data_IF_240622841069
#
_entry.id   IF_240622841069
#
_cell.length_a   1.000
_cell.length_b   1.000
_cell.length_c   1.000
_cell.angle_alpha   90.00
_cell.angle_beta   90.00
_cell.angle_gamma   90.00
#
_symmetry.space_group_name_H-M   'P 1'
#
loop_
_entity.id
_entity.type
_entity.pdbx_description
1 polymer ?
#
# COMPACT_ATOMS: atom_id res chain seq x y z
N UNK A 1 -26.58 36.90 -22.23
CA UNK A 1 -25.59 36.40 -22.19
C UNK A 1 -25.19 36.13 -20.76
N UNK A 2 -25.93 35.92 -19.82
CA UNK A 2 -25.05 36.00 -18.53
C UNK A 2 -25.31 34.39 -18.07
N UNK A 3 -26.46 33.96 -18.55
CA UNK A 3 -26.87 32.37 -18.51
C UNK A 3 -25.62 31.31 -19.21
N UNK A 4 -25.13 31.64 -19.77
CA UNK A 4 -23.55 31.19 -20.56
C UNK A 4 -22.64 31.10 -19.90
N UNK A 5 -22.15 32.15 -18.84
CA UNK A 5 -20.90 31.82 -17.87
C UNK A 5 -21.48 31.85 -16.73
N UNK A 6 -22.69 31.25 -16.35
CA UNK A 6 -22.88 30.23 -15.28
C UNK A 6 -22.81 28.52 -15.30
N UNK A 7 -23.31 28.57 -16.53
CA UNK A 7 -22.86 27.14 -16.53
C UNK A 7 -21.32 26.72 -16.60
N UNK A 8 -20.59 27.73 -17.16
CA UNK A 8 -18.87 27.24 -17.87
C UNK A 8 -17.96 26.83 -15.97
N UNK A 9 -18.63 28.02 -15.23
CA UNK A 9 -18.13 28.24 -13.84
C UNK A 9 -18.53 26.68 -13.31
N UNK A 10 -20.20 25.80 -13.41
CA UNK A 10 -20.40 25.02 -12.64
C UNK A 10 -19.13 23.52 -13.23
N UNK A 11 -19.02 23.71 -14.46
CA UNK A 11 -18.15 22.51 -14.61
C UNK A 11 -16.46 22.52 -14.22
N UNK A 12 -16.16 23.35 -14.01
CA UNK A 12 -14.87 23.34 -13.24
C UNK A 12 -14.87 23.06 -11.60
N UNK A 13 -15.86 22.53 -11.24
CA UNK A 13 -16.04 22.12 -9.60
C UNK A 13 -16.43 20.42 -9.33
N UNK A 14 -16.37 19.89 -10.81
CA UNK A 14 -16.41 18.17 -10.24
C UNK A 14 -15.03 17.38 -10.98
N UNK A 15 -13.68 18.11 -10.59
CA UNK A 15 -12.46 17.37 -10.98
C UNK A 15 -11.67 16.98 -9.83
N UNK A 16 -12.75 16.79 -8.77
CA UNK A 16 -11.83 16.55 -7.26
C UNK A 16 -12.09 14.93 -7.10
N UNK A 17 -12.04 14.26 -8.13
CA UNK A 17 -12.16 12.99 -7.75
C UNK A 17 -11.36 12.25 -7.33
N UNK A 18 -11.00 11.93 -6.09
CA UNK A 18 -9.78 11.05 -5.43
C UNK A 18 -9.92 9.99 -6.04
N UNK A 19 -8.40 10.04 -6.09
CA UNK A 19 -8.01 8.28 -6.88
C UNK A 19 -7.34 8.22 -5.53
N UNK A 20 -8.04 6.77 -4.95
CA UNK A 20 -7.62 6.52 -4.06
C UNK A 20 -6.61 5.17 -4.22
N UNK A 21 -4.92 5.62 -4.57
CA UNK A 21 -4.50 5.08 -5.38
C UNK A 21 -3.64 5.50 -4.31
N UNK A 22 -2.23 4.80 -3.88
CA UNK A 22 -1.04 5.11 -3.47
C UNK A 22 -0.48 6.31 -3.74
N UNK A 23 -0.28 7.33 -2.87
CA UNK A 23 0.29 8.81 -3.60
C UNK A 23 2.13 8.07 -3.88
N UNK A 24 2.29 8.93 -5.28
CA UNK A 24 3.18 8.72 -5.91
C UNK A 24 4.61 9.16 -5.16
N UNK A 25 5.48 8.65 -4.20
CA UNK A 25 6.31 9.65 -3.95
C UNK A 25 7.27 10.33 -4.67
N UNK A 26 8.11 8.69 -4.83
CA UNK A 26 9.05 9.32 -6.53
C UNK A 26 9.41 8.09 -7.45
N UNK A 27 9.60 8.25 -8.42
CA UNK A 27 10.33 7.67 -9.03
C UNK A 27 12.01 8.05 -9.60
N UNK A 28 12.56 6.64 -9.95
CA UNK A 28 14.45 7.14 -9.96
C UNK A 28 14.04 5.94 -11.52
N UNK A 29 14.68 6.65 -12.75
CA UNK A 29 14.90 5.73 -13.79
C UNK A 29 16.10 5.21 -13.70
N UNK A 30 15.99 4.15 -14.59
CA UNK A 30 17.02 2.50 -14.11
C UNK A 30 17.83 2.77 -15.72
N UNK A 31 17.08 3.45 -16.96
CA UNK A 31 17.60 2.99 -17.91
C UNK A 31 16.73 4.29 -19.31
N UNK A 32 17.81 3.76 -20.22
CA UNK A 32 16.98 4.96 -21.38
C UNK A 32 15.63 4.69 -22.38
N UNK A 33 15.56 3.04 -21.85
CA UNK A 33 14.18 2.36 -22.39
C UNK A 33 13.34 2.78 -21.66
N UNK A 34 12.95 3.51 -20.53
CA UNK A 34 11.78 3.97 -19.81
C UNK A 34 11.72 3.24 -18.18
N UNK A 35 12.64 2.17 -17.72
CA UNK A 35 12.04 1.41 -17.08
C UNK A 35 12.82 2.27 -15.52
N UNK A 36 11.65 2.20 -14.58
CA UNK A 36 11.98 2.82 -13.54
C UNK A 36 11.75 2.15 -12.54
N UNK A 37 12.46 2.63 -11.16
CA UNK A 37 11.46 2.15 -9.47
C UNK A 37 11.06 3.16 -9.23
N UNK A 38 9.92 3.21 -8.62
CA UNK A 38 8.80 3.42 -8.14
C UNK A 38 8.85 3.35 -6.57
N UNK A 39 8.57 4.53 -5.97
CA UNK A 39 8.10 4.29 -4.70
C UNK A 39 6.57 5.24 -4.50
N UNK A 40 5.55 4.33 -3.81
CA UNK A 40 4.40 4.92 -3.21
C UNK A 40 4.20 4.48 -1.92
N UNK A 41 3.73 5.81 -1.24
CA UNK A 41 3.24 5.82 -0.08
C UNK A 41 1.84 5.39 -0.05
N UNK A 42 1.24 4.46 1.12
CA UNK A 42 -0.28 3.93 1.06
C UNK A 42 -0.08 3.84 2.52
N UNK A 43 -1.18 4.79 3.35
CA UNK A 43 -1.82 4.75 4.74
C UNK A 43 -2.46 3.24 4.68
N UNK A 44 -2.31 2.76 5.83
CA UNK A 44 -2.99 1.59 6.40
C UNK A 44 -4.74 1.66 6.62
N UNK A 45 -5.83 1.26 6.38
CA UNK A 45 -6.88 1.79 5.64
C UNK A 45 -7.33 1.63 7.41
N UNK A 46 -7.30 0.59 8.26
CA UNK A 46 -7.36 0.55 9.57
C UNK A 46 -6.68 0.67 10.64
N UNK A 47 -5.48 0.52 10.77
CA UNK A 47 -4.67 1.96 11.27
C UNK A 47 -4.70 3.43 10.96
N UNK A 48 -5.02 3.82 11.58
CA UNK A 48 -4.61 5.82 11.36
C UNK A 48 -3.10 5.63 12.10
N UNK A 49 -2.11 6.68 11.62
CA UNK A 49 -0.87 6.78 11.51
C UNK A 49 0.15 6.11 11.48
N UNK A 50 -0.07 4.82 10.82
CA UNK A 50 0.74 4.09 9.78
C UNK A 50 1.25 4.56 8.46
N UNK A 51 1.78 4.49 7.89
CA UNK A 51 1.89 4.62 6.07
C UNK A 51 3.18 3.23 6.18
N UNK A 52 2.94 3.06 4.91
CA UNK A 52 3.52 1.58 4.11
C UNK A 52 4.26 2.76 3.14
N UNK A 53 5.32 2.38 2.88
CA UNK A 53 6.28 2.73 1.42
C UNK A 53 6.93 1.31 0.83
N UNK A 54 6.09 1.76 -0.65
CA UNK A 54 5.98 0.48 -1.38
C UNK A 54 7.85 0.82 -2.57
N UNK A 55 8.50 0.12 -2.41
CA UNK A 55 9.56 0.42 -3.74
C UNK A 55 9.51 -1.00 -4.93
N UNK A 56 8.86 -0.92 -6.00
CA UNK A 56 8.93 -2.11 -7.32
C UNK A 56 9.17 -1.16 -8.29
N UNK A 57 10.31 -2.10 -9.03
CA UNK A 57 10.36 -2.15 -10.59
C UNK A 57 9.43 -1.83 -11.25
N UNK A 58 8.89 -0.64 -12.43
CA UNK A 58 8.09 -0.63 -12.82
C UNK A 58 8.65 -0.55 -14.21
N UNK A 59 8.53 -1.20 -15.36
CA UNK A 59 9.09 -1.71 -16.87
C UNK A 59 8.16 -1.22 -18.13
N UNK A 60 8.83 -0.28 -18.40
CA UNK A 60 8.00 0.64 -20.01
C UNK A 60 7.24 -0.27 -20.83
N UNK A 61 6.47 0.37 -21.33
CA UNK A 61 6.07 -0.32 -22.19
C UNK A 61 6.28 -1.13 -23.72
N UNK A 62 7.39 -0.65 -23.84
CA UNK A 62 8.73 -1.14 -25.16
C UNK A 62 9.29 -2.46 -24.20
N UNK A 63 9.42 -2.40 -23.39
CA UNK A 63 10.46 -3.12 -22.57
C UNK A 63 9.33 -4.53 -21.87
N UNK A 64 7.89 -4.15 -21.69
CA UNK A 64 7.13 -5.66 -22.09
C UNK A 64 6.55 -5.98 -23.42
N UNK A 65 6.56 -5.45 -24.33
CA UNK A 65 6.40 -6.06 -26.08
C UNK A 65 7.67 -6.72 -25.87
N UNK A 66 8.75 -6.20 -26.18
CA UNK A 66 10.17 -6.80 -26.15
C UNK A 66 10.41 -8.69 -25.95
N UNK A 67 10.06 -8.49 -24.67
CA UNK A 67 10.46 -9.58 -24.14
C UNK A 67 9.38 -10.68 -23.82
N UNK A 68 7.91 -10.27 -24.48
CA UNK A 68 6.87 -11.04 -24.14
C UNK A 68 6.04 -10.84 -22.64
N UNK A 69 6.81 -10.58 -21.35
CA UNK A 69 6.32 -10.46 -20.47
C UNK A 69 5.69 -9.36 -20.64
N UNK A 70 4.04 -10.02 -20.50
CA UNK A 70 2.67 -8.78 -19.88
C UNK A 70 2.47 -8.80 -18.53
N UNK A 71 3.09 -9.56 -17.77
CA UNK A 71 2.59 -9.35 -16.06
C UNK A 71 4.32 -8.94 -15.95
N UNK A 72 4.65 -7.93 -14.62
CA UNK A 72 5.85 -8.22 -13.98
C UNK A 72 5.71 -8.95 -13.46
N UNK A 73 6.98 -9.55 -12.64
CA UNK A 73 7.15 -10.68 -11.86
C UNK A 73 7.69 -9.61 -10.63
N UNK A 74 6.52 -9.76 -9.47
CA UNK A 74 6.12 -8.96 -8.25
C UNK A 74 7.32 -9.47 -7.48
N UNK A 75 8.14 -10.56 -8.08
CA UNK A 75 9.20 -10.44 -6.72
C UNK A 75 10.18 -9.52 -6.57
N UNK A 76 10.41 -8.18 -6.66
CA UNK A 76 11.16 -7.54 -6.92
C UNK A 76 10.55 -5.70 -6.07
N UNK A 77 9.99 -6.18 -4.51
CA UNK A 77 9.35 -5.20 -4.20
C UNK A 77 10.10 -4.97 -2.76
N UNK A 78 10.05 -4.13 -2.10
CA UNK A 78 10.17 -3.91 -0.79
C UNK A 78 8.96 -3.32 -0.20
N UNK A 79 8.98 -3.36 1.27
CA UNK A 79 7.89 -2.58 2.16
C UNK A 79 8.38 -1.93 3.02
N UNK A 80 8.70 -0.65 3.54
CA UNK A 80 8.72 -0.24 5.12
C UNK A 80 7.62 0.51 5.70
N UNK A 81 6.91 0.32 6.46
CA UNK A 81 5.68 0.55 7.25
C UNK A 81 6.24 1.56 8.45
N UNK A 82 6.04 2.50 8.47
CA UNK A 82 6.35 3.49 9.75
C UNK A 82 5.15 4.12 10.29
N UNK A 83 4.98 4.63 11.73
CA UNK A 83 4.63 5.68 12.45
C UNK A 83 4.69 7.21 11.40
N UNK A 84 3.38 7.53 11.36
CA UNK A 84 3.61 8.64 10.59
C UNK A 84 2.49 10.01 11.26
N UNK A 85 2.01 9.31 12.37
CA UNK A 85 0.93 9.99 13.22
C UNK A 85 0.63 9.41 14.68
N UNK A 86 -0.14 9.75 14.90
CA UNK A 86 -0.79 9.65 16.45
C UNK A 86 -1.98 8.19 16.14
N UNK A 87 -1.37 7.00 16.18
CA UNK A 87 -1.56 5.46 16.24
C UNK A 87 -3.08 5.22 16.65
N UNK A 88 -4.70 5.24 16.16
CA UNK A 88 -4.94 4.66 16.17
C UNK A 88 -5.76 3.22 15.46
N UNK A 89 -5.96 2.29 16.15
CA UNK A 89 -6.27 1.22 15.56
C UNK A 89 -7.88 1.03 15.75
N UNK A 90 -8.25 0.86 14.69
CA UNK A 90 -10.03 -0.22 14.18
C UNK A 90 -10.33 -1.29 14.71
N UNK A 91 -10.67 -1.82 13.25
CA UNK A 91 -11.51 -3.13 13.79
C UNK A 91 -10.30 -4.05 12.62
N UNK A 92 -9.56 -4.26 13.60
CA UNK A 92 -8.11 -5.50 12.97
C UNK A 92 -8.28 -7.00 13.18
N UNK A 93 -7.96 -8.08 12.11
CA UNK A 93 -8.02 -9.10 12.37
C UNK A 93 -6.60 -9.52 13.74
N UNK A 94 -7.59 -10.16 14.65
CA UNK A 94 -6.53 -10.32 15.83
C UNK A 94 -6.24 -12.03 15.61
N UNK A 95 -6.30 -12.78 14.31
CA UNK A 95 -5.77 -13.74 14.41
C UNK A 95 -4.18 -13.95 13.74
N UNK A 96 -3.27 -15.47 13.93
CA UNK A 96 -2.20 -15.49 13.32
C UNK A 96 -2.21 -15.06 12.02
N UNK A 97 -3.24 -15.48 10.67
CA UNK A 97 -2.71 -15.26 9.72
C UNK A 97 -3.40 -13.93 9.12
N UNK A 98 -3.74 -13.04 10.05
CA UNK A 98 -3.67 -11.35 9.68
C UNK A 98 -4.78 -11.63 8.91
N UNK A 99 -4.81 -10.04 7.98
CA UNK A 99 -5.74 -10.04 7.25
C UNK A 99 -5.02 -8.78 5.69
N UNK A 100 -5.64 -9.34 4.61
CA UNK A 100 -5.29 -8.51 3.63
C UNK A 100 -5.61 -6.93 3.79
N UNK A 101 -4.22 -5.98 3.56
CA UNK A 101 -4.17 -4.50 4.04
C UNK A 101 -4.85 -3.74 2.91
N UNK A 102 -4.00 -4.03 1.16
CA UNK A 102 -4.57 -3.07 0.51
C UNK A 102 -5.01 -4.25 -0.50
N UNK A 103 -6.54 -3.43 -1.33
CA UNK A 103 -6.79 -4.21 -2.51
C UNK A 103 -6.38 -4.05 -3.51
N UNK A 104 -6.54 -4.74 -4.28
CA UNK A 104 -6.00 -5.05 -6.17
C UNK A 104 -6.70 -3.84 -6.38
N UNK A 105 -7.46 -3.11 -5.76
CA UNK A 105 -8.02 -1.75 -6.73
C UNK A 105 -6.81 -0.43 -6.40
N UNK A 106 -6.64 -0.74 -4.63
CA UNK A 106 -5.58 0.81 -4.86
C UNK A 106 -4.63 0.70 -5.89
N UNK A 107 -3.92 0.17 -6.31
CA UNK A 107 -2.99 0.11 -7.35
C UNK A 107 -2.80 -0.63 -8.00
N UNK A 108 -2.57 -0.77 -9.42
CA UNK A 108 -1.81 -1.93 -10.28
C UNK A 108 -1.20 -2.75 -10.00
N UNK A 109 0.31 -2.33 -9.03
CA UNK A 109 0.82 -3.06 -8.10
C UNK A 109 0.33 -4.62 -7.43
N UNK A 110 -0.80 -4.07 -6.65
CA UNK A 110 -1.73 -4.95 -5.37
C UNK A 110 -2.32 -6.21 -6.53
N UNK A 111 -2.23 -5.74 -7.44
CA UNK A 111 -2.95 -7.04 -8.65
C UNK A 111 -2.10 -8.40 -8.68
N UNK A 112 -0.56 -7.89 -8.33
CA UNK A 112 0.23 -8.81 -8.36
C UNK A 112 0.70 -9.44 -6.90
N UNK A 113 0.73 -8.31 -6.61
CA UNK A 113 1.42 -8.11 -4.72
C UNK A 113 0.41 -8.40 -3.78
N UNK A 114 0.37 -8.93 -2.64
CA UNK A 114 -0.38 -8.93 -1.43
C UNK A 114 0.36 -8.58 0.19
N UNK A 115 -0.35 -7.66 0.77
CA UNK A 115 0.31 -7.38 2.28
C UNK A 115 -0.76 -7.57 3.12
N UNK A 116 -0.12 -8.58 4.36
CA UNK A 116 -1.07 -8.62 4.73
C UNK A 116 -0.78 -7.96 6.06
N UNK A 117 -0.99 -7.87 6.89
CA UNK A 117 -0.66 -6.65 8.84
C UNK A 117 -1.22 -8.33 9.14
N UNK A 118 -0.37 -8.83 10.56
CA UNK A 118 -0.82 -9.62 11.66
C UNK A 118 -0.12 -8.76 12.34
N UNK A 119 -1.14 -8.66 13.94
CA UNK A 119 -0.62 -8.15 15.04
C UNK A 119 -0.20 -9.30 16.08
N UNK A 120 1.24 -8.85 16.71
CA UNK A 120 1.61 -9.77 17.25
C UNK A 120 1.59 -9.10 18.98
N UNK A 121 0.78 -10.03 19.81
CA UNK A 121 0.44 -9.31 20.88
C UNK A 121 1.51 -9.74 21.92
N UNK A 122 1.76 -10.33 21.90
CA UNK A 122 3.61 -10.47 22.75
C UNK A 122 4.38 -9.59 23.15
N UNK A 123 4.64 -9.03 21.49
CA UNK A 123 5.84 -8.24 21.07
C UNK A 123 4.98 -6.85 21.14
N UNK A 124 3.63 -6.43 21.13
CA UNK A 124 2.90 -5.26 20.80
C UNK A 124 3.50 -4.68 19.90
N UNK A 125 3.12 -5.35 18.63
CA UNK A 125 3.74 -5.14 17.11
C UNK A 125 2.66 -5.66 15.93
N UNK A 126 2.36 -4.66 15.07
CA UNK A 126 2.04 -4.83 13.93
C UNK A 126 3.12 -4.91 12.67
N UNK A 127 2.71 -6.37 12.22
CA UNK A 127 3.69 -7.11 11.08
C UNK A 127 2.83 -6.74 9.74
N UNK A 128 3.53 -6.37 8.62
CA UNK A 128 3.09 -5.92 7.61
C UNK A 128 4.39 -7.00 6.39
N UNK A 129 3.70 -8.16 5.77
CA UNK A 129 4.22 -9.05 5.31
C UNK A 129 3.99 -9.03 3.67
N UNK A 130 4.68 -8.27 2.53
CA UNK A 130 4.45 -8.45 1.36
C UNK A 130 4.97 -9.52 0.46
N UNK A 131 3.55 -9.74 0.00
CA UNK A 131 4.70 -11.23 -1.38
C UNK A 131 3.71 -11.37 -2.27
N UNK A 132 4.44 -11.91 -3.33
CA UNK A 132 3.86 -12.25 -4.73
C UNK A 132 2.46 -12.80 -4.96
N UNK A 133 1.48 -12.57 -4.98
CA UNK A 133 -0.07 -13.70 -5.39
C UNK A 133 0.36 -15.01 -5.74
N UNK A 134 1.48 -14.86 -6.85
CA UNK A 134 1.92 -16.17 -7.62
C UNK A 134 3.27 -16.20 -7.38
N UNK A 135 3.52 -17.82 -7.06
CA UNK A 135 4.45 -18.16 -7.15
C UNK A 135 5.07 -18.86 -8.15
N UNK A 136 6.18 -17.76 -9.02
CA UNK A 136 6.89 -18.25 -10.45
C UNK A 136 8.34 -18.66 -9.89
N UNK A 137 8.55 -19.77 -10.43
CA UNK A 137 9.39 -21.08 -10.38
C UNK A 137 10.54 -20.77 -9.43
N UNK A 138 10.46 -21.11 -8.27
CA UNK A 138 11.43 -21.10 -7.42
C UNK A 138 11.98 -20.04 -6.76
N UNK A 139 10.94 -18.62 -6.09
CA UNK A 139 11.34 -17.92 -5.87
C UNK A 139 9.66 -17.36 -4.96
N UNK A 140 9.69 -17.48 -3.97
CA UNK A 140 8.29 -16.86 -2.71
C UNK A 140 9.52 -15.61 -2.48
N UNK A 141 9.43 -14.92 -2.76
CA UNK A 141 9.75 -13.39 -2.72
C UNK A 141 8.84 -12.32 -1.83
N UNK A 142 9.66 -12.62 -0.97
CA UNK A 142 8.69 -11.74 0.43
C UNK A 142 9.56 -10.56 1.43
N UNK A 143 8.62 -9.60 1.52
CA UNK A 143 9.58 -8.77 2.43
C UNK A 143 8.46 -8.25 3.40
N UNK A 144 9.06 -7.72 4.71
CA UNK A 144 8.49 -7.98 5.80
C UNK A 144 9.09 -6.75 6.29
N UNK A 145 7.60 -5.85 6.93
CA UNK A 145 8.22 -4.27 7.74
C UNK A 145 7.33 -4.85 9.22
N UNK A 146 7.86 -4.08 10.81
CA UNK A 146 7.12 -3.83 11.71
C UNK A 146 7.25 -2.65 12.06
N UNK A 147 5.85 -2.49 13.02
CA UNK A 147 5.59 -0.97 13.89
C UNK A 147 5.76 -1.50 14.79
N UNK A 148 6.70 -1.07 16.14
CA UNK A 148 6.34 -1.29 16.89
C UNK A 148 5.16 -0.46 18.25
N UNK A 149 4.41 -1.12 18.72
CA UNK A 149 3.54 -0.54 19.28
C UNK A 149 4.08 -0.32 21.02
N UNK A 150 5.06 -0.67 21.49
CA UNK A 150 5.47 -0.59 22.73
C UNK A 150 6.40 0.59 22.70
N UNK A 151 5.40 1.40 24.15
CA UNK A 151 5.66 3.08 24.15
C UNK A 151 5.21 4.03 23.55
N UNK A 152 4.23 3.41 22.68
CA UNK A 152 3.34 4.60 21.87
C UNK A 152 2.50 4.61 22.66
N UNK A 153 1.62 5.75 22.68
CA UNK A 153 0.34 6.18 22.90
C UNK A 153 -1.09 5.35 21.67
N UNK A 154 -0.78 4.51 21.55
CA UNK A 154 -2.09 3.76 21.23
C UNK A 154 -3.60 4.14 21.60
N UNK A 155 -4.66 4.48 20.86
CA UNK A 155 -6.14 4.41 20.92
C UNK A 155 -6.29 3.21 20.03
N UNK A 156 -7.16 2.40 20.61
CA UNK A 156 -8.20 0.90 20.36
C UNK A 156 -9.48 1.73 20.25
N UNK A 157 -9.81 1.87 19.08
CA UNK A 157 -11.10 2.41 18.12
C UNK A 157 -12.09 1.24 18.26
N UNK A 158 -12.14 -0.51 18.49
CA UNK A 158 -12.98 -1.02 18.97
C UNK A 158 -12.85 -2.32 19.98
N UNK A 159 -12.09 -3.68 19.95
CA UNK A 159 -12.00 -3.99 21.37
C UNK A 159 -10.45 -4.23 21.22
N UNK A 160 -9.67 -3.96 22.25
CA UNK A 160 -8.25 -3.75 22.79
C UNK A 160 -7.87 -5.37 23.35
N UNK A 161 -7.00 -5.79 22.89
CA UNK A 161 -6.74 -7.17 23.03
C UNK A 161 -5.82 -7.09 25.01
N UNK A 162 -6.72 -8.05 25.62
CA UNK A 162 -5.91 -8.41 26.85
C UNK A 162 -7.27 -7.16 27.79
N UNK A 163 -8.24 -6.64 27.12
CA UNK A 163 -9.20 -5.61 28.07
C UNK A 163 -10.82 -6.61 28.23
N UNK A 164 -10.61 -6.74 29.43
CA UNK A 164 -11.92 -7.52 29.84
C UNK A 164 -13.22 -7.44 29.30
N UNK A 165 -14.13 -7.96 28.88
CA UNK A 165 -14.91 -7.93 28.55
C UNK A 165 -16.38 -7.20 29.32
#
# INVERSE_FOLDING_TARGET
MLFRRTLMMLALLMLSACGRGGDSVGSISNDWTGNAIRVEAIADPKVKGITCHFSYFDRSFIDRIANGKWFEDPSNNSIACRQTGPIAIGDIAMGKSGEEVFSKHTSLFFKAVAVRRIYDPENNTLIYVSYGREIVRGSAKMSLSTVTLYGQNVTWTTHQPGAPS
#
